data_IF_308329507706
#
_entry.id   IF_308329507706
#
_cell.length_a   1.000
_cell.length_b   1.000
_cell.length_c   1.000
_cell.angle_alpha   90.00
_cell.angle_beta   90.00
_cell.angle_gamma   90.00
#
_symmetry.space_group_name_H-M   'P 1'
#
loop_
_entity.id
_entity.type
_entity.pdbx_description
1 polymer ?
#
# COMPACT_ATOMS: atom_id res chain seq x y z
N UNK A 1 17.69 -15.60 19.68
CA UNK A 1 16.18 -15.39 18.31
C UNK A 1 15.76 -14.06 16.83
N UNK A 2 16.98 -13.70 16.31
CA UNK A 2 17.05 -13.14 15.51
C UNK A 2 15.72 -12.48 14.70
N UNK A 3 14.17 -11.88 15.21
CA UNK A 3 13.30 -11.38 14.17
C UNK A 3 14.43 -9.79 14.33
N UNK A 4 14.90 -10.01 12.61
CA UNK A 4 15.52 -8.85 12.48
C UNK A 4 14.42 -8.09 11.63
N UNK A 5 14.06 -6.97 12.95
CA UNK A 5 12.96 -6.23 12.39
C UNK A 5 12.77 -4.90 11.23
N UNK A 6 13.74 -5.08 10.46
CA UNK A 6 14.10 -4.59 9.29
C UNK A 6 13.13 -4.78 7.56
N UNK A 7 12.59 -5.49 8.15
CA UNK A 7 11.48 -6.06 6.62
C UNK A 7 10.20 -6.60 6.86
N UNK A 8 9.03 -5.49 7.62
CA UNK A 8 7.55 -6.17 7.61
C UNK A 8 7.60 -6.35 5.90
N UNK A 9 7.17 -7.35 5.36
CA UNK A 9 6.82 -8.54 4.27
C UNK A 9 5.82 -7.56 3.44
N UNK A 10 4.96 -6.65 4.22
CA UNK A 10 3.92 -6.24 3.58
C UNK A 10 5.27 -4.46 3.18
N UNK A 11 5.67 -4.07 3.56
CA UNK A 11 6.45 -3.16 3.28
C UNK A 11 7.53 -3.66 1.78
N UNK A 12 7.17 -4.93 1.63
CA UNK A 12 8.42 -5.38 0.40
C UNK A 12 7.04 -5.69 -0.99
N UNK A 13 6.19 -6.24 -0.74
CA UNK A 13 4.93 -6.82 -1.63
C UNK A 13 4.22 -5.37 -2.29
N UNK A 14 4.90 -5.57 -3.60
CA UNK A 14 3.73 -5.01 -4.59
C UNK A 14 2.68 -5.73 -4.65
N UNK A 15 1.23 -4.88 -4.37
CA UNK A 15 -0.37 -5.00 -4.85
C UNK A 15 -0.59 -5.02 -5.77
N UNK A 16 -1.18 -6.28 -6.40
CA UNK A 16 -1.60 -6.49 -7.53
C UNK A 16 -2.91 -6.88 -8.04
N UNK A 17 -3.62 -6.70 -6.87
CA UNK A 17 -5.24 -6.70 -6.95
C UNK A 17 -5.93 -6.29 -5.91
N UNK A 18 -7.60 -5.99 -5.39
CA UNK A 18 -8.16 -5.24 -4.22
C UNK A 18 -7.81 -5.64 -3.00
N UNK A 19 -7.70 -7.01 -2.61
CA UNK A 19 -7.44 -7.53 -1.28
C UNK A 19 -5.83 -7.51 -0.46
N UNK A 20 -4.98 -7.57 -1.98
CA UNK A 20 -3.61 -7.31 -1.55
C UNK A 20 -3.31 -5.76 -1.01
N UNK A 21 -4.18 -4.72 -2.30
CA UNK A 21 -3.76 -3.30 -1.45
C UNK A 21 -4.62 -2.79 -0.36
N UNK A 22 -5.54 -3.61 0.08
CA UNK A 22 -6.14 -2.85 1.67
C UNK A 22 -5.76 -3.86 2.68
N UNK A 23 -5.10 -5.21 2.43
CA UNK A 23 -4.37 -5.61 2.93
C UNK A 23 -3.24 -4.90 3.96
N UNK A 24 -2.35 -4.61 2.64
CA UNK A 24 -0.98 -3.95 2.98
C UNK A 24 -1.28 -2.13 3.16
N UNK A 25 -2.49 -1.24 3.04
CA UNK A 25 -2.59 -0.17 3.63
C UNK A 25 -3.29 -0.57 5.10
N UNK A 26 -3.95 -1.38 5.38
CA UNK A 26 -4.70 -1.89 6.65
C UNK A 26 -3.11 -2.52 7.60
N UNK A 27 -2.16 -2.83 6.90
CA UNK A 27 -0.96 -3.20 7.67
C UNK A 27 0.13 -1.94 8.26
N UNK A 28 0.79 -0.87 7.22
CA UNK A 28 1.45 0.19 7.21
C UNK A 28 0.75 1.11 7.86
N UNK A 29 -0.19 1.91 7.60
CA UNK A 29 -1.08 2.78 8.22
C UNK A 29 -0.92 2.96 9.70
N UNK A 30 -1.23 1.78 10.06
CA UNK A 30 -0.96 1.73 11.80
C UNK A 30 -0.05 2.32 12.50
N UNK A 31 1.50 0.99 11.61
CA UNK A 31 2.99 1.33 11.70
C UNK A 31 3.18 2.90 11.82
N UNK A 32 2.48 3.36 11.11
CA UNK A 32 3.28 5.17 10.53
C UNK A 32 2.87 5.99 11.66
N UNK A 33 1.53 5.19 12.51
CA UNK A 33 0.71 5.86 13.51
C UNK A 33 0.99 6.12 14.58
N UNK A 34 1.62 4.54 15.19
CA UNK A 34 2.67 4.35 16.03
C UNK A 34 3.74 4.65 16.55
N UNK A 35 4.63 5.23 15.31
CA UNK A 35 5.65 6.10 15.21
C UNK A 35 5.40 7.79 14.92
N UNK A 36 4.17 7.69 14.87
CA UNK A 36 4.28 9.31 14.98
C UNK A 36 4.65 10.15 13.60
N UNK A 37 5.08 9.18 12.71
CA UNK A 37 5.69 9.52 11.37
C UNK A 37 4.51 10.31 10.33
N UNK A 38 4.30 11.42 9.94
CA UNK A 38 3.80 12.33 8.92
C UNK A 38 3.81 12.03 7.58
N UNK A 39 3.09 11.27 6.99
CA UNK A 39 2.78 10.92 5.61
C UNK A 39 1.64 11.43 4.88
N UNK A 40 1.56 11.15 4.04
CA UNK A 40 0.20 11.71 2.78
C UNK A 40 -0.61 10.44 2.98
N UNK A 41 -1.73 10.56 3.28
CA UNK A 41 -3.14 9.86 3.30
C UNK A 41 -3.19 8.71 2.38
N UNK A 42 -3.32 7.38 2.56
CA UNK A 42 -3.07 6.45 1.17
C UNK A 42 -4.37 6.85 -0.01
N UNK A 43 -3.94 6.25 -0.87
CA UNK A 43 -5.10 6.68 -2.04
C UNK A 43 -6.45 6.14 -2.11
N UNK A 44 -7.37 6.60 -2.09
CA UNK A 44 -9.08 6.30 -2.02
C UNK A 44 -9.18 5.39 -2.67
N UNK A 45 -9.81 4.40 -2.37
CA UNK A 45 -10.25 3.42 -3.35
C UNK A 45 -11.58 3.81 -4.08
N UNK A 46 -11.05 3.58 -5.83
CA UNK A 46 -12.14 3.69 -6.52
C UNK A 46 -13.35 2.98 -5.75
N UNK A 47 -14.81 3.64 -6.30
CA UNK A 47 -15.49 3.14 -5.89
C UNK A 47 -16.55 2.49 -7.59
N UNK A 48 -16.02 2.69 -8.75
CA UNK A 48 -16.73 2.27 -9.75
C UNK A 48 -15.95 1.36 -10.87
N UNK A 49 -15.94 0.24 -11.11
CA UNK A 49 -15.49 -0.19 -12.14
C UNK A 49 -15.88 -0.22 -13.46
N UNK A 50 -14.36 0.13 -14.23
CA UNK A 50 -14.60 0.67 -15.57
C UNK A 50 -15.60 -0.42 -16.63
N UNK A 51 -15.36 -1.78 -15.95
CA UNK A 51 -16.24 -2.63 -16.85
C UNK A 51 -15.73 -3.08 -18.01
N UNK A 52 -14.46 -2.16 -18.68
CA UNK A 52 -13.74 -2.69 -19.53
C UNK A 52 -12.69 -3.70 -19.11
N UNK A 53 -13.00 -4.54 -18.30
CA UNK A 53 -11.89 -5.51 -18.18
C UNK A 53 -10.60 -4.83 -17.27
N UNK A 54 -9.63 -5.40 -16.60
CA UNK A 54 -8.46 -5.14 -15.73
C UNK A 54 -7.61 -4.23 -16.72
N UNK A 55 -7.00 -4.32 -17.80
CA UNK A 55 -6.56 -3.86 -18.83
C UNK A 55 -7.02 -2.16 -18.51
N UNK A 56 -6.41 -1.27 -18.10
CA UNK A 56 -6.21 0.23 -18.24
C UNK A 56 -7.64 0.94 -17.73
N UNK A 57 -7.98 -0.16 -16.58
CA UNK A 57 -9.27 0.06 -15.73
C UNK A 57 -8.17 1.35 -14.16
N UNK A 58 -9.27 2.11 -14.06
CA UNK A 58 -9.04 2.90 -12.71
C UNK A 58 -8.68 2.57 -12.02
N UNK A 59 -8.71 1.04 -11.54
CA UNK A 59 -8.24 0.04 -10.24
C UNK A 59 -6.40 -0.11 -10.89
N UNK A 60 -5.89 0.13 -11.54
CA UNK A 60 -4.50 -0.27 -12.21
C UNK A 60 -3.72 1.19 -11.89
N UNK A 61 -4.15 2.16 -12.41
CA UNK A 61 -4.13 3.65 -11.75
C UNK A 61 -3.25 3.48 -10.03
N UNK A 62 -4.94 3.12 -9.68
CA UNK A 62 -5.02 3.30 -8.21
C UNK A 62 -4.08 1.78 -7.27
N UNK A 63 -3.90 0.90 -8.09
CA UNK A 63 -2.75 0.15 -7.72
C UNK A 63 -1.63 0.52 -7.52
N UNK A 64 -1.15 1.19 -8.54
CA UNK A 64 0.27 2.05 -8.90
C UNK A 64 0.26 2.68 -7.95
N UNK A 65 -0.52 3.62 -7.83
CA UNK A 65 -0.60 4.60 -6.47
C UNK A 65 -0.67 3.82 -4.83
N UNK A 66 -1.07 2.73 -4.83
CA UNK A 66 -0.92 2.44 -3.82
C UNK A 66 0.42 1.56 -3.51
N UNK A 67 0.88 1.20 -4.57
CA UNK A 67 2.28 0.48 -4.51
C UNK A 67 3.36 2.00 -4.18
N UNK A 68 3.35 2.76 -4.76
CA UNK A 68 4.03 4.17 -4.84
C UNK A 68 4.24 4.80 -3.24
N UNK A 69 2.43 4.69 -3.04
CA UNK A 69 2.41 5.16 -1.32
C UNK A 69 3.16 4.23 -0.19
N UNK A 70 3.22 3.20 -0.66
CA UNK A 70 4.29 1.57 0.31
C UNK A 70 5.25 2.07 0.31
N UNK A 71 6.01 2.52 -1.32
CA UNK A 71 7.37 2.65 -1.33
C UNK A 71 7.61 4.26 -0.63
N UNK A 72 7.22 5.06 -0.06
CA UNK A 72 7.10 6.05 0.44
C UNK A 72 7.38 5.62 1.87
N UNK A 73 6.05 4.85 2.17
CA UNK A 73 6.77 4.65 3.47
C UNK A 73 7.65 3.21 4.02
N UNK A 74 7.55 2.80 3.11
CA UNK A 74 9.00 2.04 3.53
C UNK A 74 10.38 2.61 3.96
N UNK A 75 10.73 3.87 3.04
CA UNK A 75 11.46 4.55 3.63
C UNK A 75 11.51 5.40 4.96
N UNK A 76 10.38 5.69 5.17
CA UNK A 76 10.19 5.97 6.69
C UNK A 76 9.61 5.27 7.76
N UNK A 77 10.03 3.65 7.50
CA UNK A 77 10.35 3.00 8.20
C UNK A 77 11.15 2.01 8.63
N UNK A 78 11.66 2.31 7.36
CA UNK A 78 13.29 1.27 7.94
C UNK A 78 14.05 1.84 9.04
#
# INVERSE_FOLDING_TARGET
>A
MSDSPFADPALLATPTDLASAQALIARIAPLLAARGLAMRAPPPEPTTCCGRGCNGCVWEGWLAAVAYWRDEASLLLD
#
